data_IF_392924761990
#
_entry.id   IF_392924761990
#
_cell.length_a   1.000
_cell.length_b   1.000
_cell.length_c   1.000
_cell.angle_alpha   90.00
_cell.angle_beta   90.00
_cell.angle_gamma   90.00
#
_symmetry.space_group_name_H-M   'P 1'
#
loop_
_entity.id
_entity.type
_entity.pdbx_description
1 polymer ?
#
# COMPACT_ATOMS: atom_id res chain seq x y z
N UNK A 1 -31.63 4.06 7.19
CA UNK A 1 -30.09 3.60 7.27
C UNK A 1 -29.80 4.19 8.68
N UNK A 2 -29.09 3.09 9.29
CA UNK A 2 -28.68 3.40 10.64
C UNK A 2 -27.63 4.72 10.84
N UNK A 3 -27.39 5.90 12.00
CA UNK A 3 -26.66 6.49 11.95
C UNK A 3 -25.23 5.64 11.92
N UNK A 4 -24.98 5.34 12.23
CA UNK A 4 -23.61 4.74 11.66
C UNK A 4 -23.46 4.54 10.49
N UNK A 5 -24.10 3.50 9.69
CA UNK A 5 -24.09 3.95 8.09
C UNK A 5 -23.96 5.07 7.50
N UNK A 6 -24.95 5.81 8.12
CA UNK A 6 -24.67 7.17 7.34
C UNK A 6 -23.11 8.15 7.98
N UNK A 7 -22.90 7.57 8.72
CA UNK A 7 -21.75 8.49 8.91
C UNK A 7 -20.27 7.57 8.44
N UNK A 8 -20.49 6.03 8.04
CA UNK A 8 -19.74 5.18 7.26
C UNK A 8 -19.69 5.22 5.96
N UNK A 9 -20.94 5.74 5.32
CA UNK A 9 -21.19 5.94 3.64
C UNK A 9 -20.97 7.52 3.53
N UNK A 10 -21.29 8.37 4.25
CA UNK A 10 -20.67 9.95 4.06
C UNK A 10 -19.19 10.30 4.34
N UNK A 11 -18.65 9.29 4.77
CA UNK A 11 -17.16 9.96 5.18
C UNK A 11 -16.02 8.56 4.08
N UNK A 12 -16.51 7.85 3.67
CA UNK A 12 -15.85 7.23 2.41
C UNK A 12 -14.36 7.93 1.78
N UNK A 13 -14.98 8.98 1.29
CA UNK A 13 -13.91 10.14 0.51
C UNK A 13 -12.89 10.23 1.93
N UNK A 14 -12.90 10.32 3.16
CA UNK A 14 -11.39 9.92 3.78
C UNK A 14 -10.70 8.97 3.95
N UNK A 15 -11.35 7.73 3.41
CA UNK A 15 -10.60 6.72 3.08
C UNK A 15 -10.18 6.19 1.17
N UNK A 16 -10.64 6.79 0.90
CA UNK A 16 -10.07 7.33 -0.43
C UNK A 16 -8.63 8.28 -0.61
N UNK A 17 -8.79 9.34 0.48
CA UNK A 17 -7.46 10.34 0.69
C UNK A 17 -6.18 9.72 1.12
N UNK A 18 -6.69 8.18 2.03
CA UNK A 18 -5.37 8.15 3.11
C UNK A 18 -5.09 7.21 2.50
N UNK A 19 -5.87 5.91 1.28
CA UNK A 19 -5.20 4.75 0.57
C UNK A 19 -4.09 5.45 -0.84
N UNK A 20 -4.83 6.59 -1.36
CA UNK A 20 -4.17 7.03 -2.49
C UNK A 20 -2.71 7.52 -2.01
N UNK A 21 -2.01 8.08 -0.51
CA UNK A 21 -0.91 7.79 -0.07
C UNK A 21 0.17 6.62 -0.32
N UNK A 22 -0.59 5.54 -0.92
CA UNK A 22 0.02 4.43 -0.68
C UNK A 22 0.31 3.31 -2.26
N UNK A 23 -0.46 4.13 -3.18
CA UNK A 23 -0.17 3.31 -4.20
C UNK A 23 1.59 3.80 -4.79
N UNK A 24 1.61 2.24 -5.75
CA UNK A 24 3.46 2.56 -6.21
C UNK A 24 4.14 1.89 -5.02
N UNK A 25 3.64 1.19 -4.16
CA UNK A 25 4.01 -0.05 -2.59
C UNK A 25 4.04 -0.70 -3.32
N UNK A 26 3.75 -1.29 -4.40
CA UNK A 26 3.90 -3.07 -4.44
C UNK A 26 2.71 -3.50 -4.49
N UNK A 27 1.29 -2.69 -3.75
CA UNK A 27 0.30 -3.37 -3.58
C UNK A 27 -1.19 -2.36 -4.86
N UNK A 28 -1.87 -3.54 -4.75
CA UNK A 28 -3.34 -2.65 -6.01
C UNK A 28 -4.46 -1.84 -4.68
N UNK A 29 -4.33 -0.96 -5.27
CA UNK A 29 -5.09 -0.12 -4.68
C UNK A 29 -6.07 -0.07 -3.59
N UNK A 30 -7.23 -1.41 -3.95
CA UNK A 30 -8.12 -1.67 -3.64
C UNK A 30 -7.87 -2.54 -2.38
N UNK A 31 -6.04 -2.88 -2.45
CA UNK A 31 -6.28 -3.58 -0.96
C UNK A 31 -5.87 -2.82 0.35
N UNK A 32 -5.14 -1.58 0.81
CA UNK A 32 -4.85 -0.02 1.23
C UNK A 32 -6.48 0.71 1.54
N UNK A 33 -7.74 0.45 0.13
CA UNK A 33 -8.82 0.85 0.02
C UNK A 33 -9.83 -0.19 1.31
N UNK A 34 -9.93 -1.65 1.20
CA UNK A 34 -10.19 -2.21 1.67
C UNK A 34 -10.21 -2.11 3.54
N UNK A 35 -8.86 -2.32 3.61
CA UNK A 35 -7.96 -1.98 5.04
C UNK A 35 -8.38 -0.50 5.41
N UNK A 36 -8.41 0.50 4.48
CA UNK A 36 -8.67 1.30 5.16
C UNK A 36 -10.13 2.03 5.47
N UNK A 37 -11.23 0.74 4.89
CA UNK A 37 -12.39 0.93 5.40
C UNK A 37 -12.80 0.22 6.50
N UNK A 38 -11.94 -1.14 6.66
CA UNK A 38 -11.72 -1.63 8.26
C UNK A 38 -11.88 -0.74 9.31
N UNK A 39 -10.58 0.19 8.90
CA UNK A 39 -9.99 1.57 9.97
C UNK A 39 -11.45 2.42 10.07
N UNK A 40 -12.19 2.61 8.76
CA UNK A 40 -13.13 3.87 9.18
C UNK A 40 -14.77 3.17 9.69
N UNK A 41 -14.63 2.06 9.72
CA UNK A 41 -15.56 1.06 10.36
C UNK A 41 -15.29 1.51 11.87
N UNK A 42 -13.96 0.85 12.38
CA UNK A 42 -13.49 0.74 13.44
C UNK A 42 -13.74 2.48 14.46
N UNK A 43 -12.87 3.33 13.52
CA UNK A 43 -13.58 4.53 13.97
C UNK A 43 -14.46 4.79 14.21
N UNK A 44 -15.95 4.75 12.93
CA UNK A 44 -17.42 4.75 13.25
C UNK A 44 -18.03 4.45 15.00
N UNK A 45 -17.46 3.04 14.98
CA UNK A 45 -17.95 2.13 16.16
C UNK A 45 -17.07 2.98 17.70
N UNK A 46 -15.46 3.52 17.54
CA UNK A 46 -15.10 3.78 18.60
C UNK A 46 -15.40 5.66 18.37
N UNK A 47 -16.05 6.13 17.99
CA UNK A 47 -16.18 7.46 18.05
C UNK A 47 -16.61 8.06 19.19
N UNK A 48 -16.41 8.90 19.90
CA UNK A 48 -17.41 9.75 21.21
C UNK A 48 -17.14 11.38 20.62
N UNK A 49 -18.52 11.76 20.29
CA UNK A 49 -18.87 12.46 20.16
C UNK A 49 -18.88 13.81 21.05
N UNK A 50 -19.05 13.35 22.68
CA UNK A 50 -18.96 14.35 23.67
C UNK A 50 -17.57 15.12 23.46
N UNK A 51 -17.07 14.44 23.08
CA UNK A 51 -15.27 15.06 23.41
C UNK A 51 -14.88 16.38 22.35
N UNK A 52 -16.09 16.81 21.97
CA UNK A 52 -15.83 17.66 20.59
C UNK A 52 -15.03 18.00 19.74
N UNK A 53 -14.39 16.82 19.03
CA UNK A 53 -13.49 16.78 18.26
C UNK A 53 -14.56 16.73 16.98
N UNK A 54 -14.08 16.90 15.44
CA UNK A 54 -14.28 16.38 14.30
C UNK A 54 -13.98 14.66 14.09
N UNK A 55 -14.97 14.10 13.53
CA UNK A 55 -14.84 12.56 13.36
C UNK A 55 -13.44 12.39 12.19
N UNK A 56 -14.02 13.52 11.38
CA UNK A 56 -12.36 13.27 10.45
C UNK A 56 -10.94 12.77 11.31
N UNK A 57 -11.08 14.26 12.38
CA UNK A 57 -9.33 14.04 13.27
C UNK A 57 -9.10 12.67 14.32
N UNK A 58 -10.04 12.03 14.50
CA UNK A 58 -10.21 10.33 14.98
C UNK A 58 -9.84 9.53 14.00
N UNK A 59 -11.03 9.73 13.09
CA UNK A 59 -10.94 8.64 12.22
C UNK A 59 -9.49 8.51 10.89
N UNK A 60 -9.01 9.98 10.64
CA UNK A 60 -8.00 9.55 10.17
C UNK A 60 -6.64 8.53 10.29
N UNK A 61 -6.35 8.86 11.87
CA UNK A 61 -5.29 8.09 12.29
C UNK A 61 -5.90 6.50 12.66
N UNK A 62 -6.98 6.55 12.43
CA UNK A 62 -7.54 4.78 13.08
C UNK A 62 -7.32 4.21 11.21
N UNK A 63 -7.44 4.53 10.05
CA UNK A 63 -7.91 4.29 8.79
C UNK A 63 -6.04 4.31 8.32
N UNK A 64 -5.42 4.99 8.43
CA UNK A 64 -3.91 4.76 8.42
C UNK A 64 -2.98 4.39 9.12
N UNK A 65 -3.74 3.73 10.43
CA UNK A 65 -3.28 2.65 11.36
C UNK A 65 -3.29 0.91 10.76
N UNK A 66 -5.02 0.96 10.42
CA UNK A 66 -5.41 -0.04 9.58
C UNK A 66 -4.34 -0.44 8.07
N UNK A 67 -4.64 0.52 7.33
CA UNK A 67 -3.65 0.10 5.97
C UNK A 67 -1.93 0.19 6.56
N UNK A 68 -1.31 0.81 7.46
CA UNK A 68 0.14 0.91 7.95
C UNK A 68 0.17 -0.91 7.86
N UNK A 69 -0.55 -1.62 9.23
CA UNK A 69 -0.96 -3.07 9.38
C UNK A 69 -0.90 -3.81 8.36
N UNK A 70 -1.83 -3.19 7.18
CA UNK A 70 -1.81 -4.26 5.70
C UNK A 70 0.12 -4.55 5.14
N UNK A 71 0.24 -3.15 5.67
CA UNK A 71 2.29 -3.60 5.15
C UNK A 71 3.11 -4.47 5.77
N UNK A 72 2.53 -4.28 6.99
CA UNK A 72 3.76 -5.37 8.23
C UNK A 72 3.15 -6.43 8.33
N UNK A 73 1.64 -7.07 8.13
CA UNK A 73 1.42 -8.64 7.74
C UNK A 73 1.52 -8.97 6.36
N UNK A 74 2.51 -7.76 5.90
CA UNK A 74 2.90 -8.43 4.02
C UNK A 74 2.23 -8.48 2.58
N UNK A 75 1.44 -7.58 2.95
CA UNK A 75 0.26 -7.14 2.01
C UNK A 75 -0.88 -7.93 1.69
N UNK A 76 -1.40 -8.36 0.77
CA UNK A 76 -2.76 -8.84 0.15
C UNK A 76 -2.36 -10.34 -0.40
N UNK A 77 -1.07 -10.77 -1.06
CA UNK A 77 -0.26 -11.69 -1.82
C UNK A 77 1.33 -11.42 -0.74
N UNK A 78 1.72 -12.73 -0.06
CA UNK A 78 2.78 -12.97 1.01
C UNK A 78 3.58 -13.33 -0.10
N UNK A 79 4.41 -12.23 -0.96
CA UNK A 79 5.53 -11.88 -1.00
C UNK A 79 6.77 -12.10 -0.73
N UNK A 80 7.63 -13.39 -1.13
CA UNK A 80 8.75 -13.34 0.26
C UNK A 80 9.41 -12.29 0.14
N UNK A 81 10.31 -12.09 1.37
CA UNK A 81 10.96 -10.44 1.72
C UNK A 81 12.23 -10.49 0.79
N UNK A 82 12.86 -11.83 0.49
CA UNK A 82 13.64 -11.99 -0.51
C UNK A 82 13.45 -11.54 -2.00
N UNK A 83 11.84 -11.91 -2.47
CA UNK A 83 11.45 -11.70 -4.21
C UNK A 83 11.40 -9.72 -3.90
N UNK A 84 10.82 -9.32 -2.87
CA UNK A 84 10.53 -7.85 -2.59
C UNK A 84 12.27 -7.58 -3.11
N UNK A 85 12.90 -7.82 -2.05
CA UNK A 85 14.93 -7.33 -2.45
C UNK A 85 14.86 -7.17 -3.45
N UNK A 86 14.39 -8.35 -4.52
CA UNK A 86 15.39 -8.81 -5.34
C UNK A 86 14.64 -7.80 -6.82
N UNK A 87 13.05 -7.36 -6.30
CA UNK A 87 12.48 -6.73 -7.28
C UNK A 87 13.48 -5.45 -7.22
N UNK A 88 13.66 -4.65 -5.91
CA UNK A 88 14.10 -3.42 -5.51
C UNK A 88 15.70 -3.14 -6.26
N UNK A 89 16.40 -4.11 -6.37
CA UNK A 89 17.38 -4.41 -6.85
C UNK A 89 17.36 -4.55 -8.66
N UNK A 90 16.67 -5.13 -8.83
CA UNK A 90 15.82 -5.27 -10.26
C UNK A 90 15.98 -3.62 -10.87
N UNK A 91 14.81 -2.87 -10.73
CA UNK A 91 14.62 -1.92 -10.85
C UNK A 91 16.08 -0.64 -11.11
N UNK A 92 16.95 -1.15 -10.06
CA UNK A 92 17.91 0.12 -9.67
C UNK A 92 18.71 -0.63 -10.92
N UNK A 93 19.16 -1.92 -10.93
CA UNK A 93 20.38 -2.48 -12.14
C UNK A 93 19.78 -1.90 -13.66
N UNK A 94 18.55 -2.01 -13.74
CA UNK A 94 17.88 -1.63 -14.45
C UNK A 94 18.22 0.09 -15.22
N UNK A 95 18.06 0.69 -14.07
CA UNK A 95 18.23 2.34 -14.25
C UNK A 95 19.57 2.56 -14.62
N UNK A 96 20.71 1.85 -13.87
CA UNK A 96 22.08 2.09 -13.67
C UNK A 96 22.64 1.55 -15.36
N UNK A 97 21.61 0.32 -16.29
CA UNK A 97 22.10 -0.41 -16.91
C UNK A 97 21.58 0.66 -18.39
N UNK A 98 20.21 1.18 -18.54
CA UNK A 98 20.21 2.25 -19.27
C UNK A 98 20.68 3.41 -19.35
N UNK A 99 21.16 3.66 -17.99
CA UNK A 99 22.31 4.99 -18.28
C UNK A 99 23.65 4.82 -18.80
N UNK A 100 24.31 3.75 -18.74
CA UNK A 100 25.68 3.09 -19.00
C UNK A 100 25.43 2.84 -20.58
N UNK A 101 24.60 1.93 -21.08
CA UNK A 101 24.31 1.06 -22.26
C UNK A 101 23.38 1.87 -23.50
N UNK A 102 22.65 3.03 -22.71
CA UNK A 102 21.39 3.86 -23.41
C UNK A 102 20.35 2.87 -24.05
N UNK A 103 20.56 1.60 -23.83
CA UNK A 103 19.29 0.63 -23.93
C UNK A 103 18.51 -0.42 -22.49
N UNK A 104 17.61 -0.87 -23.05
CA UNK A 104 17.46 -1.91 -22.02
C UNK A 104 18.25 -3.03 -22.18
N UNK A 105 18.09 -3.64 -20.72
CA UNK A 105 19.00 -4.46 -20.55
C UNK A 105 17.65 -6.17 -21.12
N UNK A 106 18.61 -6.85 -21.81
CA UNK A 106 18.15 -8.13 -22.17
C UNK A 106 17.79 -9.07 -20.60
N UNK A 107 17.04 -10.30 -20.49
CA UNK A 107 16.75 -11.29 -19.54
C UNK A 107 17.78 -11.30 -19.13
N UNK A 108 18.10 -12.07 -19.81
CA UNK A 108 19.86 -12.60 -19.97
C UNK A 108 21.03 -11.37 -18.71
N UNK A 109 21.01 -10.63 -19.76
CA UNK A 109 21.95 -9.76 -18.97
C UNK A 109 21.12 -8.88 -17.21
N UNK A 110 19.68 -8.71 -17.69
CA UNK A 110 19.53 -8.85 -16.22
C UNK A 110 19.82 -10.01 -14.92
N UNK A 111 19.31 -10.89 -15.40
CA UNK A 111 19.70 -12.11 -14.95
C UNK A 111 21.46 -12.41 -13.76
N UNK A 112 22.19 -12.40 -14.78
CA UNK A 112 23.53 -11.62 -14.72
C UNK A 112 24.06 -10.85 -13.69
N UNK A 113 23.45 -9.58 -14.22
CA UNK A 113 23.72 -8.51 -13.13
C UNK A 113 22.83 -8.14 -11.71
N UNK A 114 21.36 -9.37 -11.53
CA UNK A 114 21.07 -9.54 -10.07
C UNK A 114 21.99 -10.75 -9.58
N UNK A 115 22.52 -11.73 -10.21
CA UNK A 115 23.28 -13.00 -9.63
C UNK A 115 21.72 -13.66 -9.49
N UNK A 116 20.85 -13.94 -10.43
CA UNK A 116 20.02 -15.11 -10.45
C UNK A 116 19.70 -15.70 -11.52
N UNK A 117 19.19 -17.15 -11.70
CA UNK A 117 18.70 -17.43 -12.77
C UNK A 117 17.81 -16.55 -13.37
N UNK A 118 17.59 -17.13 -15.00
CA UNK A 118 16.92 -16.18 -16.19
C UNK A 118 15.64 -15.97 -15.67
N UNK A 119 14.85 -17.51 -15.30
CA UNK A 119 13.59 -17.81 -14.97
C UNK A 119 13.00 -16.92 -13.40
N UNK A 120 13.63 -16.16 -12.74
CA UNK A 120 14.16 -15.35 -11.98
C UNK A 120 14.27 -14.03 -11.82
N UNK A 121 14.91 -13.86 -12.95
CA UNK A 121 15.44 -12.42 -13.46
C UNK A 121 14.05 -11.56 -14.38
#
# INVERSE_FOLDING_TARGET
MSKREDVICNNIGLVHSCARRFIGRGIEYDDPFQAGCMGLVKAADGFDEERGLKFSTYAVPVILGEIRRLFRDGGAVKVSRSLKELSMRAARERENFISNEGREPTVSEMADLLGVEIEQA
#
